data_IF_445824385242
#
_entry.id   IF_445824385242
#
_cell.length_a   1.000
_cell.length_b   1.000
_cell.length_c   1.000
_cell.angle_alpha   90.00
_cell.angle_beta   90.00
_cell.angle_gamma   90.00
#
_symmetry.space_group_name_H-M   'P 1'
#
loop_
_entity.id
_entity.type
_entity.pdbx_description
1 polymer ?
#
# COMPACT_ATOMS: atom_id res chain seq x y z
N UNK A 1 109.96 -14.84 50.97
CA UNK A 1 108.87 -13.61 50.57
C UNK A 1 108.32 -13.14 49.22
N UNK A 2 108.89 -14.43 47.89
CA UNK A 2 108.59 -13.71 46.60
C UNK A 2 107.01 -15.01 46.57
N UNK A 3 107.20 -16.31 47.17
CA UNK A 3 106.06 -17.25 46.56
C UNK A 3 104.66 -16.37 47.42
N UNK A 4 104.32 -15.73 48.30
CA UNK A 4 103.13 -14.88 48.67
C UNK A 4 102.76 -14.08 48.12
N UNK A 5 103.78 -13.22 47.57
CA UNK A 5 103.78 -12.14 46.23
C UNK A 5 103.29 -12.50 44.97
N UNK A 6 103.17 -13.63 44.57
CA UNK A 6 102.93 -14.21 43.16
C UNK A 6 101.63 -15.06 43.70
N UNK A 7 101.04 -15.37 44.49
CA UNK A 7 99.49 -16.23 44.78
C UNK A 7 98.29 -15.19 45.07
N UNK A 8 99.32 -13.74 45.65
CA UNK A 8 98.26 -12.56 45.46
C UNK A 8 98.25 -12.05 44.37
N UNK A 9 99.15 -12.09 43.49
CA UNK A 9 98.82 -11.49 41.82
C UNK A 9 98.35 -12.19 41.38
N UNK A 10 97.99 -13.74 41.34
CA UNK A 10 97.10 -14.56 40.22
C UNK A 10 96.24 -14.22 41.51
N UNK A 11 95.87 -14.50 42.46
CA UNK A 11 94.16 -14.26 43.17
C UNK A 11 93.39 -12.18 42.71
N UNK A 12 94.81 -11.94 42.50
CA UNK A 12 93.36 -10.62 42.03
C UNK A 12 93.61 -10.39 40.46
N UNK A 13 94.13 -11.02 39.68
CA UNK A 13 93.70 -11.33 38.07
C UNK A 13 92.62 -12.08 38.14
N UNK A 14 92.84 -13.56 39.05
CA UNK A 14 90.97 -14.17 38.68
C UNK A 14 90.28 -13.22 39.13
N UNK A 15 90.02 -12.49 40.42
CA UNK A 15 88.95 -11.38 40.77
C UNK A 15 88.82 -10.37 39.55
N UNK A 16 89.91 -9.63 39.13
CA UNK A 16 89.21 -8.88 38.10
C UNK A 16 89.08 -9.49 36.83
N UNK A 17 89.52 -10.79 36.26
CA UNK A 17 88.99 -11.63 35.21
C UNK A 17 87.00 -12.49 35.27
N UNK A 18 86.95 -12.58 36.64
CA UNK A 18 85.59 -12.65 37.26
C UNK A 18 85.08 -11.52 37.29
N UNK A 19 85.22 -10.27 37.12
CA UNK A 19 84.48 -9.21 37.44
C UNK A 19 84.79 -8.34 36.09
N UNK A 20 85.69 -8.63 35.10
CA UNK A 20 85.51 -8.51 33.42
C UNK A 20 84.33 -9.38 33.01
N UNK A 21 83.95 -10.49 33.36
CA UNK A 21 83.06 -11.09 32.81
C UNK A 21 81.57 -11.36 33.25
N UNK A 22 81.32 -10.91 34.61
CA UNK A 22 80.42 -10.80 35.93
C UNK A 22 79.97 -9.18 34.84
N UNK A 23 80.91 -8.24 34.42
CA UNK A 23 80.43 -6.84 34.00
C UNK A 23 80.01 -6.81 32.38
N UNK A 24 80.52 -8.22 31.46
CA UNK A 24 80.22 -8.00 30.48
C UNK A 24 79.11 -9.07 29.77
N UNK A 25 78.98 -9.95 30.93
CA UNK A 25 77.15 -10.59 30.96
C UNK A 25 76.56 -9.62 31.68
N UNK A 26 76.74 -8.69 32.63
CA UNK A 26 75.59 -8.07 32.90
C UNK A 26 74.75 -6.68 31.33
N UNK A 27 76.23 -6.63 30.80
CA UNK A 27 75.58 -5.73 29.83
C UNK A 27 75.38 -6.16 28.73
N UNK A 28 75.66 -7.77 28.15
CA UNK A 28 74.72 -8.65 27.27
C UNK A 28 73.31 -8.70 27.74
N UNK A 29 73.37 -9.18 29.07
CA UNK A 29 71.76 -9.20 29.53
C UNK A 29 70.58 -7.84 29.64
N UNK A 30 71.77 -6.72 29.72
CA UNK A 30 70.55 -5.51 29.57
C UNK A 30 70.83 -4.99 28.05
N UNK A 31 71.65 -5.60 27.30
CA UNK A 31 71.10 -5.26 26.13
C UNK A 31 69.82 -6.07 25.50
N UNK A 32 69.76 -6.91 26.11
CA UNK A 32 68.68 -8.38 25.73
C UNK A 32 67.77 -8.02 26.64
N UNK A 33 67.45 -7.17 27.91
CA UNK A 33 66.15 -7.00 28.14
C UNK A 33 65.96 -5.52 27.45
N UNK A 34 66.95 -4.52 26.74
CA UNK A 34 66.60 -3.30 26.16
C UNK A 34 65.70 -3.64 24.91
N UNK A 35 66.12 -4.45 24.31
CA UNK A 35 66.15 -5.45 23.23
C UNK A 35 63.88 -5.91 23.24
N UNK A 36 64.01 -6.58 24.59
CA UNK A 36 62.94 -7.20 24.53
C UNK A 36 61.85 -5.93 24.73
N UNK A 37 62.14 -4.82 25.74
CA UNK A 37 61.57 -3.68 25.98
C UNK A 37 60.82 -3.12 24.65
N UNK A 38 61.94 -2.94 23.56
CA UNK A 38 61.97 -2.25 22.26
C UNK A 38 60.96 -3.26 21.48
N UNK A 39 60.85 -4.71 21.33
CA UNK A 39 60.27 -5.42 20.59
C UNK A 39 58.60 -5.04 21.58
N UNK A 40 58.18 -5.15 22.81
CA UNK A 40 56.79 -4.72 23.80
C UNK A 40 56.31 -3.50 23.37
N UNK A 41 57.37 -2.35 23.20
CA UNK A 41 56.96 -1.19 22.50
C UNK A 41 56.59 -1.24 21.17
N UNK A 42 57.48 -1.72 20.58
CA UNK A 42 56.76 -1.72 18.53
C UNK A 42 55.36 -2.57 18.57
N UNK A 43 55.37 -3.92 19.75
CA UNK A 43 54.22 -4.55 19.57
C UNK A 43 52.62 -3.84 19.74
N UNK A 44 53.18 -3.08 20.93
CA UNK A 44 52.00 -2.01 21.88
C UNK A 44 51.96 -0.86 20.07
N UNK A 45 52.92 -0.52 19.66
CA UNK A 45 52.65 0.40 19.10
C UNK A 45 51.48 0.00 17.36
N UNK A 46 52.07 -1.36 17.26
CA UNK A 46 51.33 -2.16 16.15
C UNK A 46 49.79 -2.16 16.50
N UNK A 47 49.74 -2.74 17.53
CA UNK A 47 48.36 -3.03 18.33
C UNK A 47 47.40 -1.51 18.61
N UNK A 48 47.81 -0.55 18.16
CA UNK A 48 47.32 0.51 18.78
C UNK A 48 47.50 1.55 17.75
N UNK A 49 47.96 0.91 16.66
CA UNK A 49 47.71 1.58 14.98
C UNK A 49 46.65 0.30 14.41
N UNK A 50 46.55 -0.55 14.80
CA UNK A 50 45.60 -1.59 14.13
C UNK A 50 44.58 -1.15 14.75
N UNK A 51 44.28 -0.85 16.18
CA UNK A 51 42.98 -0.56 16.80
C UNK A 51 42.62 0.82 16.53
N UNK A 52 43.37 1.57 16.27
CA UNK A 52 43.03 3.20 15.37
C UNK A 52 42.62 3.00 14.31
N UNK A 53 43.25 2.29 13.50
CA UNK A 53 42.95 2.16 11.49
C UNK A 53 41.49 0.82 11.71
N UNK A 54 41.22 0.01 12.57
CA UNK A 54 40.08 -0.89 12.65
C UNK A 54 39.05 -0.90 13.76
N UNK A 55 39.40 -0.64 14.45
CA UNK A 55 38.35 -0.17 15.53
C UNK A 55 37.32 0.75 15.80
N UNK A 56 37.75 2.18 14.62
CA UNK A 56 36.89 3.44 14.71
C UNK A 56 36.14 3.38 13.62
N UNK A 57 36.05 1.91 12.78
CA UNK A 57 35.78 2.10 11.27
C UNK A 57 34.08 1.06 11.32
N UNK A 58 34.10 0.75 12.65
CA UNK A 58 32.99 -0.48 12.65
C UNK A 58 32.00 -0.67 14.17
N UNK A 59 30.78 -0.32 13.97
CA UNK A 59 30.05 -0.29 15.15
C UNK A 59 29.36 -2.00 15.48
N UNK A 60 29.13 -2.40 16.31
CA UNK A 60 28.41 -3.78 16.38
C UNK A 60 27.50 -3.15 17.76
N UNK A 61 26.52 -4.32 17.40
CA UNK A 61 25.36 -4.28 18.67
C UNK A 61 24.60 -5.68 18.13
N UNK A 62 24.13 -6.59 19.52
CA UNK A 62 23.13 -7.71 19.34
C UNK A 62 22.04 -7.04 19.66
N UNK A 63 22.03 -6.19 20.02
CA UNK A 63 20.47 -5.66 19.82
C UNK A 63 20.11 -4.97 18.22
N UNK A 64 19.55 -6.20 18.13
CA UNK A 64 19.15 -6.15 16.44
C UNK A 64 18.20 -7.02 16.27
N UNK A 65 16.23 -6.68 15.75
CA UNK A 65 15.52 -7.58 15.29
C UNK A 65 15.01 -7.51 14.16
N UNK A 66 14.71 -8.42 13.45
CA UNK A 66 14.06 -8.98 11.98
C UNK A 66 12.42 -8.38 11.77
N UNK A 67 12.29 -7.20 11.39
CA UNK A 67 10.82 -6.83 10.80
C UNK A 67 10.57 -7.34 9.86
N UNK A 68 9.06 -6.63 9.49
CA UNK A 68 8.83 -6.94 7.89
C UNK A 68 7.18 -6.24 8.14
N UNK A 69 6.69 -6.14 6.85
CA UNK A 69 5.53 -5.84 6.90
C UNK A 69 4.39 -6.62 7.45
N UNK A 70 3.54 -6.50 8.06
CA UNK A 70 2.46 -7.05 8.45
C UNK A 70 1.41 -6.60 7.69
N UNK A 71 0.34 -7.49 6.78
CA UNK A 71 -0.06 -7.47 6.00
C UNK A 71 -1.72 -7.83 6.53
N UNK A 72 -2.55 -7.08 7.61
CA UNK A 72 -3.84 -6.90 7.88
C UNK A 72 -5.01 -6.92 7.13
N UNK A 73 -5.55 -8.39 6.64
CA UNK A 73 -6.55 -8.43 6.35
C UNK A 73 -8.19 -8.41 6.91
N UNK A 74 -8.81 -7.50 6.61
CA UNK A 74 -9.75 -7.31 6.83
C UNK A 74 -11.16 -7.67 6.24
N UNK A 75 -12.65 -8.05 6.91
CA UNK A 75 -13.91 -8.13 6.01
C UNK A 75 -13.75 -6.36 5.68
N UNK A 76 -14.94 -6.51 4.20
CA UNK A 76 -15.29 -5.41 3.95
C UNK A 76 -16.71 -5.56 3.70
N UNK A 77 -16.96 -6.97 4.06
CA UNK A 77 -18.72 -6.96 4.29
C UNK A 77 -19.06 -7.66 5.55
N UNK A 78 -20.68 -7.70 5.77
CA UNK A 78 -20.72 -8.65 7.32
C UNK A 78 -21.78 -9.73 6.68
N UNK A 79 -21.33 -11.01 7.40
CA UNK A 79 -21.74 -12.23 7.02
C UNK A 79 -21.19 -13.29 7.56
N UNK A 80 -21.14 -14.55 7.64
CA UNK A 80 -20.83 -15.57 7.75
C UNK A 80 -19.82 -16.32 6.78
N UNK A 81 -18.34 -16.99 7.36
CA UNK A 81 -17.57 -17.52 6.77
C UNK A 81 -17.98 -18.66 6.50
N UNK A 82 -18.40 -19.01 5.12
CA UNK A 82 -18.52 -20.66 4.62
C UNK A 82 -17.63 -21.23 3.74
N UNK A 83 -16.58 -20.51 3.51
CA UNK A 83 -15.23 -21.52 3.25
C UNK A 83 -14.35 -20.46 3.73
N UNK A 84 -13.35 -21.52 4.25
CA UNK A 84 -11.97 -20.73 4.46
C UNK A 84 -10.74 -21.56 3.79
N UNK A 85 -9.83 -21.21 3.20
CA UNK A 85 -8.85 -22.03 2.52
C UNK A 85 -7.92 -22.18 2.96
N UNK A 86 -7.52 -21.09 3.90
CA UNK A 86 -6.14 -21.37 4.07
C UNK A 86 -5.75 -21.54 5.89
N UNK A 87 -4.65 -22.39 5.96
CA UNK A 87 -4.30 -22.19 7.57
C UNK A 87 -3.09 -21.56 8.27
N UNK A 88 -2.69 -21.26 9.84
CA UNK A 88 -1.43 -20.81 10.04
C UNK A 88 0.01 -21.48 9.45
N UNK A 89 0.57 -20.73 9.30
CA UNK A 89 1.66 -21.13 8.44
C UNK A 89 1.93 -21.18 7.37
N UNK A 90 0.97 -21.66 6.69
CA UNK A 90 0.91 -21.55 5.12
C UNK A 90 1.23 -20.24 4.13
N UNK A 91 2.05 -20.84 2.90
CA UNK A 91 2.36 -20.17 2.13
C UNK A 91 1.23 -19.56 1.03
N UNK A 92 1.14 -18.45 0.80
CA UNK A 92 0.03 -17.93 -0.11
C UNK A 92 0.42 -17.11 -1.51
N UNK A 93 0.02 -17.37 -1.94
CA UNK A 93 0.59 -15.83 -3.47
C UNK A 93 -0.35 -14.59 -3.28
N UNK A 94 0.00 -13.89 -4.00
CA UNK A 94 -0.85 -12.60 -4.77
C UNK A 94 -1.74 -13.25 -5.31
N UNK A 95 -3.44 -12.74 -4.73
CA UNK A 95 -4.29 -13.18 -5.51
C UNK A 95 -4.92 -14.43 -5.17
N UNK A 96 -4.48 -14.85 -4.22
CA UNK A 96 -4.91 -16.75 -3.61
C UNK A 96 -6.31 -16.12 -3.20
N UNK A 97 -7.30 -16.85 -3.26
CA UNK A 97 -8.67 -16.96 -2.21
C UNK A 97 -8.45 -17.48 -1.04
N UNK A 98 -8.48 -17.07 0.12
CA UNK A 98 -8.46 -16.58 1.36
C UNK A 98 -9.64 -17.27 2.13
N UNK A 99 -10.62 -16.91 1.57
CA UNK A 99 -11.67 -17.12 2.36
C UNK A 99 -13.03 -16.34 1.99
N UNK A 100 -14.47 -17.19 1.92
CA UNK A 100 -15.56 -16.30 1.62
C UNK A 100 -16.26 -16.27 2.32
N UNK A 101 -17.21 -15.12 2.41
CA UNK A 101 -18.14 -15.14 3.63
C UNK A 101 -19.65 -15.58 2.62
N UNK A 102 -20.69 -15.92 3.32
CA UNK A 102 -21.87 -16.04 2.71
C UNK A 102 -22.28 -15.20 1.52
N UNK A 103 -22.61 -15.38 -0.04
CA UNK A 103 -23.08 -14.34 -0.67
C UNK A 103 -24.49 -14.11 -1.49
N UNK A 104 -25.21 -15.39 -0.29
CA UNK A 104 -26.80 -15.59 -0.89
C UNK A 104 -27.28 -14.38 -0.78
N UNK A 105 -27.51 -13.23 0.21
CA UNK A 105 -28.03 -11.92 0.86
C UNK A 105 -27.39 -11.08 -0.81
N UNK A 106 -25.95 -10.98 -0.86
CA UNK A 106 -25.26 -10.44 -2.22
C UNK A 106 -25.88 -10.56 -3.30
N UNK A 107 -26.18 -11.99 -3.92
CA UNK A 107 -26.49 -12.66 -5.31
C UNK A 107 -28.09 -11.81 -5.49
N UNK A 108 -28.66 -11.68 -4.17
CA UNK A 108 -30.27 -11.80 -4.08
C UNK A 108 -30.32 -10.19 -4.52
N UNK A 109 -29.45 -9.38 -3.70
CA UNK A 109 -29.15 -8.05 -3.87
C UNK A 109 -28.89 -7.35 -5.61
N UNK A 110 -27.84 -8.30 -5.81
CA UNK A 110 -27.30 -8.01 -7.10
C UNK A 110 -28.61 -8.08 -8.30
N UNK A 111 -29.45 -9.52 -8.00
CA UNK A 111 -30.39 -9.77 -9.03
C UNK A 111 -31.64 -8.61 -8.66
N UNK A 112 -31.75 -7.86 -7.40
CA UNK A 112 -32.75 -7.10 -7.90
C UNK A 112 -32.42 -6.07 -7.70
N UNK A 113 -31.00 -5.55 -8.21
CA UNK A 113 -30.32 -4.23 -9.10
C UNK A 113 -30.53 -4.37 -10.55
N UNK A 114 -30.45 -5.49 -10.80
CA UNK A 114 -30.43 -5.95 -12.38
C UNK A 114 -31.81 -5.64 -12.73
N UNK A 115 -32.77 -6.44 -12.29
CA UNK A 115 -33.99 -6.12 -12.08
C UNK A 115 -35.00 -4.68 -12.35
N UNK A 116 -34.23 -3.90 -11.32
CA UNK A 116 -34.59 -2.34 -11.18
C UNK A 116 -34.05 -1.41 -12.21
N UNK A 117 -32.75 -2.22 -12.80
CA UNK A 117 -31.54 -1.27 -13.95
C UNK A 117 -32.88 -1.92 -15.41
N UNK A 118 -33.20 -2.67 -15.76
CA UNK A 118 -34.58 -3.14 -16.39
C UNK A 118 -35.34 -3.03 -16.68
N UNK A 119 -36.10 -2.39 -15.39
CA UNK A 119 -37.75 -1.48 -15.11
C UNK A 119 -37.00 -0.18 -15.51
N UNK A 120 -35.73 0.38 -14.94
CA UNK A 120 -35.49 2.03 -15.60
C UNK A 120 -35.00 1.86 -16.95
N UNK A 121 -34.58 1.20 -17.34
CA UNK A 121 -34.16 0.99 -19.10
C UNK A 121 -35.35 1.17 -20.09
N UNK A 122 -36.65 0.20 -19.72
CA UNK A 122 -37.61 -0.19 -20.61
C UNK A 122 -38.63 1.21 -20.47
N UNK A 123 -38.68 1.97 -18.77
CA UNK A 123 -39.08 3.05 -18.53
C UNK A 123 -38.67 4.18 -19.06
N UNK A 124 -37.49 4.75 -19.65
CA UNK A 124 -36.94 5.44 -20.70
C UNK A 124 -37.26 4.82 -21.57
N UNK A 125 -37.23 3.60 -22.57
CA UNK A 125 -37.63 3.29 -23.87
C UNK A 125 -39.40 3.54 -23.90
N UNK A 126 -40.25 3.71 -23.02
CA UNK A 126 -41.43 3.66 -23.15
C UNK A 126 -42.04 5.54 -23.10
N UNK A 127 -41.40 6.52 -22.52
CA UNK A 127 -41.17 7.98 -22.56
C UNK A 127 -40.52 8.65 -23.81
N UNK A 128 -39.57 7.84 -24.40
CA UNK A 128 -39.12 8.10 -25.65
C UNK A 128 -40.50 7.79 -26.88
N UNK A 129 -40.95 6.68 -26.62
CA UNK A 129 -42.13 5.87 -27.95
C UNK A 129 -43.33 7.17 -27.83
N UNK A 130 -43.50 7.45 -26.23
CA UNK A 130 -44.68 8.73 -25.90
C UNK A 130 -44.40 10.23 -26.45
N UNK A 131 -43.30 10.21 -26.84
CA UNK A 131 -42.60 11.53 -27.36
C UNK A 131 -42.37 11.04 -29.14
N UNK A 132 -42.42 10.38 -29.20
CA UNK A 132 -42.14 9.71 -30.94
C UNK A 132 -43.90 10.11 -31.11
N UNK A 133 -44.83 9.67 -30.46
CA UNK A 133 -46.57 9.07 -30.98
C UNK A 133 -47.09 10.65 -30.96
N UNK A 134 -46.74 11.85 -29.73
CA UNK A 134 -47.09 12.74 -29.57
C UNK A 134 -46.28 14.13 -30.62
N UNK A 135 -44.93 13.67 -31.35
CA UNK A 135 -44.63 14.34 -32.41
C UNK A 135 -45.76 14.28 -34.04
N UNK A 136 -46.30 12.86 -33.86
CA UNK A 136 -47.09 12.41 -34.70
C UNK A 136 -48.19 13.36 -34.57
N UNK A 137 -48.40 13.57 -33.47
CA UNK A 137 -49.74 14.03 -33.37
C UNK A 137 -49.80 15.48 -33.91
N UNK A 138 -48.62 16.44 -33.35
CA UNK A 138 -48.26 17.42 -33.85
C UNK A 138 -48.40 17.68 -35.65
N UNK A 139 -47.69 16.90 -36.16
CA UNK A 139 -48.08 16.66 -37.42
C UNK A 139 -49.34 16.83 -38.02
N UNK A 140 -50.12 15.77 -37.19
CA UNK A 140 -51.61 15.41 -37.76
C UNK A 140 -52.18 17.28 -37.56
N UNK A 141 -52.02 17.56 -36.56
CA UNK A 141 -52.74 19.27 -35.91
C UNK A 141 -52.35 20.21 -36.73
N UNK A 142 -50.71 20.22 -37.53
CA UNK A 142 -50.09 20.98 -38.03
C UNK A 142 -50.81 21.07 -39.60
N UNK A 143 -51.29 19.58 -40.28
CA UNK A 143 -52.08 19.62 -41.36
C UNK A 143 -53.26 19.87 -41.40
N UNK A 144 -53.90 19.72 -39.93
CA UNK A 144 -55.75 20.33 -39.79
C UNK A 144 -55.42 21.51 -40.23
N UNK A 145 -54.46 22.49 -39.38
CA UNK A 145 -54.35 23.62 -39.11
C UNK A 145 -53.92 24.68 -40.49
N UNK A 146 -53.23 23.42 -41.63
CA UNK A 146 -53.30 23.94 -42.58
C UNK A 146 -53.90 24.48 -43.80
N UNK A 147 -54.84 23.27 -43.86
CA UNK A 147 -56.07 23.30 -44.15
C UNK A 147 -57.80 24.05 -43.53
N UNK A 148 -57.60 24.12 -42.51
CA UNK A 148 -58.55 25.25 -41.74
C UNK A 148 -58.04 27.10 -42.66
N UNK A 149 -56.72 27.26 -42.86
CA UNK A 149 -55.89 28.16 -43.09
C UNK A 149 -56.52 28.26 -44.45
N UNK A 150 -56.74 27.72 -44.95
CA UNK A 150 -57.10 27.46 -46.45
C UNK A 150 -58.30 27.88 -46.86
N UNK A 151 -59.39 26.92 -45.85
CA UNK A 151 -60.98 26.96 -45.90
C UNK A 151 -60.99 28.52 -45.67
N UNK A 152 -60.33 28.83 -44.28
CA UNK A 152 -60.77 30.20 -44.14
C UNK A 152 -60.39 31.32 -45.13
N UNK A 153 -59.28 31.33 -45.96
CA UNK A 153 -58.81 32.01 -46.87
C UNK A 153 -59.72 32.19 -47.87
N UNK A 154 -60.65 30.80 -48.55
CA UNK A 154 -61.38 30.52 -49.53
C UNK A 154 -62.78 31.69 -48.96
N UNK A 155 -63.40 31.32 -47.93
CA UNK A 155 -64.13 31.92 -47.15
C UNK A 155 -63.91 33.80 -47.27
N UNK A 156 -62.95 33.86 -46.68
CA UNK A 156 -62.64 35.35 -46.72
C UNK A 156 -63.35 36.21 -48.19
N UNK A 157 -61.98 35.59 -48.91
CA UNK A 157 -62.42 36.20 -50.32
C UNK A 157 -63.78 36.05 -50.84
N UNK A 158 -64.38 34.63 -50.95
CA UNK A 158 -65.64 34.61 -51.57
C UNK A 158 -66.79 35.81 -51.19
N UNK A 159 -66.95 36.02 -49.39
CA UNK A 159 -67.15 36.85 -48.63
C UNK A 159 -67.13 38.05 -48.54
N UNK A 160 -66.21 39.01 -49.12
CA UNK A 160 -65.39 39.96 -49.51
C UNK A 160 -65.76 40.11 -51.29
N UNK A 161 -66.15 39.37 -51.73
CA UNK A 161 -66.70 39.61 -53.32
C UNK A 161 -68.56 39.37 -53.10
N UNK A 162 -68.96 38.97 -52.07
CA UNK A 162 -70.33 38.68 -51.79
C UNK A 162 -71.01 37.85 -52.39
N UNK A 163 -70.32 36.53 -52.52
CA UNK A 163 -70.76 35.36 -53.21
C UNK A 163 -70.85 34.33 -52.17
N UNK A 164 -70.49 34.69 -50.32
CA UNK A 164 -70.49 33.89 -49.57
C UNK A 164 -71.64 34.75 -48.10
N UNK A 165 -72.23 33.72 -47.21
CA UNK A 165 -72.98 34.26 -46.32
C UNK A 165 -72.01 34.95 -45.03
N UNK A 166 -72.23 35.76 -43.85
CA UNK A 166 -71.72 36.65 -43.19
C UNK A 166 -71.13 35.04 -42.17
N UNK A 167 -72.01 34.00 -42.04
CA UNK A 167 -72.13 32.87 -41.30
C UNK A 167 -71.27 31.97 -41.50
N UNK A 168 -70.91 31.38 -42.88
CA UNK A 168 -69.55 30.55 -43.66
C UNK A 168 -68.45 31.40 -43.37
N UNK A 169 -68.30 32.60 -43.12
CA UNK A 169 -67.02 33.27 -43.37
C UNK A 169 -66.97 33.31 -41.40
N UNK A 170 -67.70 33.42 -40.72
CA UNK A 170 -67.34 33.44 -39.34
C UNK A 170 -67.31 32.00 -38.82
N UNK A 171 -68.28 30.97 -39.53
CA UNK A 171 -67.41 29.65 -38.79
C UNK A 171 -66.45 29.13 -39.89
N UNK A 172 -65.80 29.34 -40.95
CA UNK A 172 -64.27 29.52 -41.20
C UNK A 172 -63.32 29.66 -39.99
N UNK A 173 -63.30 31.10 -39.82
CA UNK A 173 -62.74 31.98 -39.02
C UNK A 173 -62.60 31.11 -37.28
N UNK A 174 -63.97 30.81 -36.65
CA UNK A 174 -64.16 29.66 -35.83
C UNK A 174 -63.03 28.35 -35.95
N UNK A 175 -63.07 27.97 -37.13
CA UNK A 175 -63.11 26.84 -37.03
C UNK A 175 -60.81 26.43 -37.37
N UNK A 176 -60.84 27.69 -37.87
CA UNK A 176 -59.08 28.25 -38.01
C UNK A 176 -58.42 28.83 -36.55
N UNK A 177 -59.78 29.14 -35.45
CA UNK A 177 -59.05 29.49 -34.19
C UNK A 177 -59.19 28.14 -33.39
N UNK A 178 -59.80 26.94 -33.79
CA UNK A 178 -59.94 26.52 -32.91
C UNK A 178 -59.00 25.05 -33.29
N UNK A 179 -58.63 25.22 -34.83
CA UNK A 179 -57.31 24.51 -35.08
C UNK A 179 -55.94 24.85 -34.70
N UNK A 180 -56.01 26.49 -34.28
CA UNK A 180 -54.64 27.06 -33.90
C UNK A 180 -54.26 26.40 -32.10
N UNK A 181 -55.63 26.62 -31.78
CA UNK A 181 -55.93 26.41 -30.13
C UNK A 181 -55.30 24.25 -29.58
N UNK A 182 -56.33 23.74 -30.75
CA UNK A 182 -55.53 22.15 -30.75
C UNK A 182 -54.03 21.98 -31.29
N UNK A 183 -53.26 23.02 -32.25
CA UNK A 183 -52.20 22.60 -32.47
C UNK A 183 -51.40 23.08 -31.20
N UNK A 184 -51.83 24.44 -30.68
CA UNK A 184 -51.08 24.55 -29.14
C UNK A 184 -50.99 24.04 -28.02
N UNK A 185 -51.98 23.17 -28.12
CA UNK A 185 -52.44 22.01 -27.21
C UNK A 185 -51.77 21.08 -27.20
N UNK A 186 -51.41 20.72 -28.46
CA UNK A 186 -50.73 19.60 -29.00
C UNK A 186 -49.03 19.45 -29.10
N UNK A 187 -48.77 21.04 -29.02
CA UNK A 187 -46.99 21.40 -29.00
C UNK A 187 -46.61 21.24 -27.75
N UNK A 188 -47.38 21.75 -26.49
CA UNK A 188 -47.58 21.88 -24.85
C UNK A 188 -47.49 20.65 -24.29
N UNK A 189 -48.30 19.80 -25.44
CA UNK A 189 -48.08 17.80 -24.42
C UNK A 189 -46.99 17.31 -25.08
N UNK A 190 -46.24 17.82 -26.07
CA UNK A 190 -45.10 17.11 -26.61
C UNK A 190 -43.90 17.75 -25.90
N UNK A 191 -44.02 19.31 -25.57
CA UNK A 191 -42.95 19.77 -24.92
C UNK A 191 -42.67 19.07 -23.25
N UNK A 192 -43.93 18.95 -22.53
CA UNK A 192 -44.11 17.92 -21.03
C UNK A 192 -43.23 17.06 -21.40
N UNK A 193 -43.55 15.95 -22.21
CA UNK A 193 -43.11 14.67 -22.56
C UNK A 193 -41.43 14.55 -22.70
N UNK A 194 -40.92 15.38 -23.84
CA UNK A 194 -39.59 16.27 -24.09
C UNK A 194 -38.86 16.12 -22.87
N UNK A 195 -39.65 17.09 -21.95
CA UNK A 195 -38.75 17.28 -20.52
C UNK A 195 -38.95 16.01 -19.48
N UNK A 196 -39.49 15.46 -19.80
CA UNK A 196 -39.48 13.93 -19.04
C UNK A 196 -38.09 13.41 -19.46
N UNK A 197 -37.82 13.01 -21.23
CA UNK A 197 -36.56 12.41 -21.62
C UNK A 197 -35.19 12.91 -21.50
N UNK A 198 -36.02 14.76 -20.98
CA UNK A 198 -34.40 15.67 -20.69
C UNK A 198 -33.69 15.77 -21.48
N UNK A 199 -33.84 15.33 -22.73
CA UNK A 199 -33.13 15.66 -24.00
C UNK A 199 -31.92 14.48 -23.81
N UNK A 200 -31.42 13.55 -23.06
CA UNK A 200 -30.90 12.82 -22.35
C UNK A 200 -30.88 11.45 -23.13
N UNK A 201 -29.62 10.77 -23.17
CA UNK A 201 -29.21 9.72 -23.70
C UNK A 201 -30.20 8.41 -22.70
N UNK A 202 -30.11 7.25 -23.10
CA UNK A 202 -30.31 6.25 -22.23
C UNK A 202 -29.42 6.37 -20.82
N UNK A 203 -28.44 6.27 -21.36
CA UNK A 203 -27.15 6.33 -20.20
C UNK A 203 -26.64 7.22 -19.29
N UNK A 204 -27.31 8.65 -19.51
CA UNK A 204 -27.19 9.59 -18.94
C UNK A 204 -28.59 10.57 -18.32
N UNK A 205 -30.12 9.53 -18.64
CA UNK A 205 -31.30 9.31 -17.84
C UNK A 205 -30.86 9.88 -16.16
N UNK A 206 -32.02 10.39 -15.41
CA UNK A 206 -31.64 10.35 -13.80
C UNK A 206 -31.77 8.96 -13.51
N UNK A 207 -32.88 8.66 -13.60
CA UNK A 207 -33.58 7.12 -13.27
C UNK A 207 -32.89 5.83 -13.56
N UNK A 208 -31.84 5.69 -14.96
CA UNK A 208 -31.02 4.96 -15.06
C UNK A 208 -29.94 5.12 -14.39
N UNK A 209 -29.23 6.59 -14.52
CA UNK A 209 -28.13 6.50 -13.65
C UNK A 209 -28.13 6.16 -11.88
N UNK A 210 -29.41 6.47 -11.50
CA UNK A 210 -29.39 5.71 -10.37
C UNK A 210 -29.53 4.59 -10.47
N UNK A 211 -30.02 3.80 -10.97
CA UNK A 211 -30.50 2.20 -11.32
C UNK A 211 -28.88 1.36 -11.49
N UNK A 212 -28.10 2.22 -12.27
CA UNK A 212 -27.01 1.57 -12.71
C UNK A 212 -25.88 2.07 -11.24
N UNK A 213 -26.17 3.20 -10.51
CA UNK A 213 -25.06 3.22 -9.45
C UNK A 213 -25.56 2.06 -8.19
N UNK A 214 -26.66 1.50 -8.23
CA UNK A 214 -27.65 0.50 -7.21
C UNK A 214 -26.89 -0.87 -8.33
N UNK A 215 -27.47 -0.64 -9.22
CA UNK A 215 -26.34 -2.16 -9.65
C UNK A 215 -24.73 -2.07 -9.45
N UNK A 216 -23.87 -1.39 -9.91
CA UNK A 216 -22.55 -1.40 -9.33
C UNK A 216 -22.38 -1.27 -7.98
N UNK A 217 -23.04 -0.81 -7.08
CA UNK A 217 -22.73 -1.32 -5.52
C UNK A 217 -22.97 -2.52 -5.29
N UNK A 218 -24.42 -2.91 -5.27
CA UNK A 218 -24.29 -5.13 -5.43
C UNK A 218 -23.33 -5.57 -6.10
N UNK A 219 -22.88 -5.12 -7.26
CA UNK A 219 -21.90 -6.34 -8.03
C UNK A 219 -20.62 -5.63 -6.96
N UNK A 220 -20.24 -4.76 -6.58
CA UNK A 220 -19.27 -4.49 -5.50
C UNK A 220 -19.17 -5.19 -4.68
N UNK A 221 -20.22 -5.08 -3.65
CA UNK A 221 -20.62 -5.99 -2.48
C UNK A 221 -20.44 -7.26 -2.08
N UNK A 222 -20.81 -8.08 -3.99
CA UNK A 222 -21.05 -9.24 -3.87
C UNK A 222 -19.44 -9.66 -4.62
N UNK A 223 -18.66 -8.66 -5.14
CA UNK A 223 -17.39 -9.09 -5.29
C UNK A 223 -15.86 -9.00 -3.86
N UNK A 224 -16.67 -8.31 -2.89
CA UNK A 224 -16.26 -8.27 -1.72
C UNK A 224 -16.11 -9.26 -0.31
N UNK A 225 -17.38 -10.22 -0.93
CA UNK A 225 -17.52 -11.67 -0.34
C UNK A 225 -16.26 -12.74 -0.51
N UNK A 226 -15.46 -12.32 -1.28
CA UNK A 226 -14.26 -13.07 -2.17
C UNK A 226 -13.24 -12.38 -1.44
N UNK A 227 -12.62 -12.86 -0.27
CA UNK A 227 -11.30 -12.78 0.25
C UNK A 227 -10.11 -12.99 -0.25
N UNK A 228 -9.10 -12.01 -0.66
CA UNK A 228 -7.88 -12.33 -2.08
C UNK A 228 -6.87 -11.92 -1.01
N UNK A 229 -5.89 -12.56 -0.97
CA UNK A 229 -4.02 -12.17 -0.77
C UNK A 229 -3.74 -11.17 -1.46
N UNK A 230 -3.36 -9.79 -0.81
CA UNK A 230 -3.24 -8.86 -1.62
C UNK A 230 -1.47 -8.52 -1.78
N UNK A 231 -0.66 -9.57 -1.55
CA UNK A 231 0.63 -9.73 -1.35
C UNK A 231 0.60 -11.11 -1.23
N UNK A 232 1.66 -11.89 -1.83
CA UNK A 232 1.88 -12.77 -1.41
C UNK A 232 3.42 -12.98 0.11
N UNK A 233 3.35 -14.26 0.74
CA UNK A 233 3.51 -14.60 1.93
C UNK A 233 3.34 -15.47 2.95
N UNK A 234 3.61 -15.54 4.04
CA UNK A 234 2.86 -16.67 5.15
C UNK A 234 2.21 -16.18 5.87
N UNK A 235 0.49 -16.68 5.76
CA UNK A 235 0.11 -16.70 7.26
C UNK A 235 0.67 -16.73 8.24
N UNK A 236 0.38 -15.58 8.74
CA UNK A 236 0.80 -15.33 10.67
C UNK A 236 0.17 -15.81 11.56
N UNK A 237 -1.30 -15.05 11.03
CA UNK A 237 -2.22 -15.51 12.39
C UNK A 237 -3.49 -15.46 11.56
N UNK A 238 -4.15 -16.23 11.90
CA UNK A 238 -5.83 -16.41 11.32
C UNK A 238 -6.85 -16.32 12.48
N UNK A 239 -7.48 -15.09 12.79
CA UNK A 239 -8.68 -15.16 13.37
C UNK A 239 -9.77 -15.23 13.61
N UNK A 240 -9.77 -16.35 12.14
CA UNK A 240 -11.26 -16.42 11.89
C UNK A 240 -11.78 -18.20 11.42
N UNK A 241 -13.11 -18.66 11.94
CA UNK A 241 -13.28 -19.54 11.96
C UNK A 241 -14.54 -20.00 11.01
N UNK A 242 -14.83 -21.06 10.42
CA UNK A 242 -15.78 -21.72 9.55
C UNK A 242 -16.65 -21.22 10.48
N UNK A 243 -18.13 -20.60 9.73
CA UNK A 243 -19.38 -20.51 10.52
C UNK A 243 -19.26 -19.21 11.37
N UNK A 244 -18.39 -18.26 11.30
CA UNK A 244 -18.09 -17.33 12.10
C UNK A 244 -18.10 -15.79 10.99
N UNK A 245 -19.68 -15.56 11.95
CA UNK A 245 -20.24 -14.15 11.81
C UNK A 245 -19.24 -12.89 11.64
N UNK A 246 -18.84 -12.00 10.65
CA UNK A 246 -17.83 -11.02 10.06
C UNK A 246 -18.63 -9.69 10.17
N UNK A 247 -17.97 -8.29 10.66
CA UNK A 247 -18.08 -7.20 10.49
C UNK A 247 -17.07 -6.69 9.71
N UNK A 248 -17.72 -5.16 8.84
CA UNK A 248 -16.79 -4.54 8.54
C UNK A 248 -15.60 -3.96 8.97
N UNK A 249 -14.23 -4.19 8.94
CA UNK A 249 -13.16 -3.83 9.19
C UNK A 249 -12.72 -4.75 10.31
N UNK A 250 -13.39 -6.12 10.75
CA UNK A 250 -12.65 -7.11 11.61
C UNK A 250 -11.62 -7.38 10.75
N UNK A 251 -10.98 -7.82 11.86
CA UNK A 251 -9.57 -8.66 11.54
C UNK A 251 -9.76 -10.05 11.13
N UNK A 252 -9.68 -10.65 9.83
CA UNK A 252 -9.70 -12.06 9.69
C UNK A 252 -8.51 -12.62 9.68
N UNK A 253 -7.44 -12.21 9.12
CA UNK A 253 -6.24 -12.91 8.93
C UNK A 253 -4.73 -11.84 8.87
N UNK A 254 -3.37 -12.24 9.22
CA UNK A 254 -2.48 -11.86 9.04
C UNK A 254 -1.52 -12.29 8.04
N UNK A 255 -0.74 -11.77 6.92
CA UNK A 255 0.31 -12.53 5.65
C UNK A 255 1.35 -11.46 6.43
N UNK A 256 2.06 -12.31 6.20
CA UNK A 256 3.71 -11.66 6.58
C UNK A 256 4.57 -11.82 4.85
N UNK A 257 4.37 -10.52 4.66
CA UNK A 257 5.79 -10.31 3.58
C UNK A 257 7.08 -11.11 3.63
N UNK A 258 7.88 -11.80 3.51
CA UNK A 258 8.99 -11.95 4.02
C UNK A 258 9.88 -11.84 3.05
N UNK A 259 9.90 -11.24 1.96
CA UNK A 259 10.90 -10.82 0.73
C UNK A 259 11.11 -9.77 1.14
N UNK A 260 10.07 -8.46 1.91
CA UNK A 260 10.16 -7.35 2.27
C UNK A 260 11.14 -7.58 3.96
N UNK A 261 11.62 -8.11 4.23
CA UNK A 261 12.42 -8.18 5.71
C UNK A 261 13.16 -6.95 6.10
N UNK A 262 13.44 -6.17 7.06
CA UNK A 262 14.24 -5.26 7.07
C UNK A 262 14.74 -5.49 8.86
N UNK A 263 16.04 -5.10 8.84
CA UNK A 263 16.27 -5.28 10.77
C UNK A 263 16.33 -3.88 11.36
N UNK A 264 15.77 -4.23 12.59
CA UNK A 264 15.79 -3.17 13.23
C UNK A 264 16.70 -3.13 14.28
N UNK A 265 17.45 -1.90 13.53
CA UNK A 265 19.41 -2.66 15.14
C UNK A 265 19.21 -1.20 15.70
N UNK A 266 19.26 -1.47 16.90
CA UNK A 266 19.15 -0.03 18.12
C UNK A 266 20.86 -0.24 18.26
N UNK A 267 21.40 0.61 17.76
CA UNK A 267 22.75 1.54 18.38
C UNK A 267 22.41 2.45 19.71
N UNK A 268 23.64 1.70 20.37
CA UNK A 268 23.58 3.08 21.12
C UNK A 268 24.21 4.28 20.96
N UNK A 269 23.54 5.61 21.25
CA UNK A 269 23.34 6.99 20.92
C UNK A 269 24.86 7.58 21.05
N UNK A 270 26.08 7.01 21.75
CA UNK A 270 27.31 7.30 21.48
C UNK A 270 27.71 6.64 20.37
N UNK A 271 27.23 5.16 19.78
CA UNK A 271 27.89 4.92 18.69
C UNK A 271 27.21 5.45 17.21
N UNK A 272 26.32 6.17 17.48
CA UNK A 272 25.69 7.35 16.37
C UNK A 272 26.64 8.30 15.48
N UNK A 273 27.61 8.43 16.56
CA UNK A 273 28.11 10.09 15.68
C UNK A 273 28.72 10.10 13.88
N UNK A 274 29.02 8.33 13.69
CA UNK A 274 29.37 8.84 12.42
C UNK A 274 28.17 7.39 11.35
N UNK A 275 26.94 6.96 11.80
CA UNK A 275 26.56 6.28 11.12
C UNK A 275 25.62 7.04 10.08
N UNK A 276 25.83 6.43 9.09
CA UNK A 276 24.82 7.12 7.41
C UNK A 276 23.96 6.33 6.98
N UNK A 277 23.07 6.57 6.38
CA UNK A 277 22.15 6.19 5.32
C UNK A 277 22.95 5.68 4.50
N UNK A 278 22.88 4.68 3.94
CA UNK A 278 23.46 3.98 2.95
C UNK A 278 25.10 3.23 3.47
N UNK A 279 25.07 3.19 4.70
CA UNK A 279 26.50 2.23 5.36
C UNK A 279 25.74 1.09 5.00
N UNK A 280 27.19 0.12 4.70
CA UNK A 280 26.83 -1.73 4.53
C UNK A 280 26.34 -2.19 5.91
N UNK A 281 26.40 -3.33 6.33
CA UNK A 281 26.24 -4.03 7.24
C UNK A 281 25.95 -5.51 7.00
N UNK A 282 26.39 -5.88 8.00
CA UNK A 282 26.71 -7.64 7.97
C UNK A 282 25.64 -7.98 9.61
N UNK A 283 24.63 -8.66 8.94
CA UNK A 283 23.51 -9.46 9.90
C UNK A 283 23.85 -10.68 10.35
N UNK A 284 24.42 -10.70 11.40
CA UNK A 284 23.98 -12.52 11.72
C UNK A 284 22.89 -13.19 12.55
N UNK A 285 22.10 -13.87 11.57
CA UNK A 285 20.91 -14.29 12.76
C UNK A 285 21.23 -15.46 13.28
N UNK A 286 20.82 -15.22 14.35
CA UNK A 286 20.26 -16.12 15.82
C UNK A 286 19.70 -17.63 15.60
N UNK A 287 18.88 -17.46 14.32
CA UNK A 287 17.82 -18.59 14.15
C UNK A 287 19.13 -19.73 13.41
N UNK A 288 19.70 -19.25 12.16
CA UNK A 288 20.20 -20.25 11.29
C UNK A 288 21.70 -19.71 11.73
N UNK A 289 22.38 -18.97 12.37
CA UNK A 289 23.92 -18.48 12.22
C UNK A 289 24.45 -17.76 11.32
N UNK A 290 23.73 -17.94 10.35
CA UNK A 290 24.24 -17.40 8.77
C UNK A 290 24.58 -16.20 8.78
N UNK A 291 25.16 -15.63 7.32
CA UNK A 291 24.98 -13.63 7.24
C UNK A 291 24.48 -13.38 6.19
N UNK A 292 23.94 -11.94 6.63
CA UNK A 292 22.94 -11.60 5.57
C UNK A 292 23.87 -9.89 5.15
N UNK A 293 23.70 -9.89 4.22
CA UNK A 293 24.24 -8.54 3.86
C UNK A 293 23.12 -7.79 3.82
N UNK A 294 23.49 -6.51 3.90
CA UNK A 294 22.78 -5.03 3.76
C UNK A 294 22.81 -4.07 3.94
N UNK A 295 21.98 -2.60 4.05
CA UNK A 295 22.88 -1.38 4.55
C UNK A 295 22.02 -0.43 5.34
N UNK A 296 21.85 0.14 5.82
CA UNK A 296 21.64 1.66 6.77
C UNK A 296 20.26 2.42 5.87
N UNK A 297 18.86 1.80 5.67
CA UNK A 297 17.70 2.72 5.08
C UNK A 297 17.38 3.69 5.78
N UNK A 298 17.62 3.95 7.03
CA UNK A 298 16.62 5.07 7.51
C UNK A 298 17.59 5.08 9.36
N UNK A 299 17.25 5.98 9.50
CA UNK A 299 17.57 6.66 11.07
C UNK A 299 16.73 6.99 11.99
N UNK A 300 15.68 6.27 12.79
CA UNK A 300 14.59 6.74 13.44
C UNK A 300 15.57 8.32 13.86
N UNK A 301 14.52 9.22 13.92
CA UNK A 301 14.18 10.58 14.45
C UNK A 301 14.19 11.00 15.87
N UNK A 302 14.04 9.33 16.78
CA UNK A 302 13.99 9.38 18.15
C UNK A 302 14.39 8.64 18.68
N UNK A 303 14.79 7.84 20.12
CA UNK A 303 15.49 7.14 21.00
C UNK A 303 14.42 6.20 21.02
N UNK A 304 14.37 4.45 21.09
CA UNK A 304 13.21 4.01 21.18
C UNK A 304 12.26 4.07 22.73
N UNK A 305 12.75 4.54 23.48
CA UNK A 305 12.08 4.76 25.04
C UNK A 305 11.08 6.18 24.56
N UNK A 306 11.69 6.99 23.84
CA UNK A 306 10.43 8.39 23.89
C UNK A 306 9.88 8.01 22.37
N UNK A 307 9.65 6.97 21.54
CA UNK A 307 8.66 6.68 20.71
C UNK A 307 8.27 5.60 21.07
N UNK A 308 7.69 5.00 22.24
CA UNK A 308 7.20 3.90 23.39
C UNK A 308 5.54 4.81 23.29
N UNK A 309 4.88 3.52 23.51
CA UNK A 309 3.49 4.04 23.77
C UNK A 309 3.60 4.35 25.27
N UNK A 310 4.63 3.89 26.07
CA UNK A 310 4.47 4.82 27.89
C UNK A 310 6.32 5.10 27.67
N UNK A 311 6.30 6.17 27.58
CA UNK A 311 7.69 6.54 27.77
C UNK A 311 8.05 6.79 29.09
N UNK A 312 9.25 6.22 29.61
CA UNK A 312 9.70 6.03 30.54
C UNK A 312 10.31 7.68 31.55
N UNK A 313 9.24 7.64 32.25
CA UNK A 313 9.39 9.09 32.76
C UNK A 313 9.83 8.94 34.33
N UNK A 314 11.53 9.22 34.39
CA UNK A 314 12.46 9.63 35.54
C UNK A 314 12.43 11.13 36.36
N UNK A 315 10.89 11.43 36.68
CA UNK A 315 10.25 12.49 37.17
C UNK A 315 10.72 12.73 38.68
N UNK A 316 11.31 11.57 39.35
CA UNK A 316 11.17 11.43 41.04
C UNK A 316 12.08 10.60 41.46
N UNK A 317 13.55 11.56 41.81
CA UNK A 317 14.34 10.28 42.33
C UNK A 317 15.65 10.65 42.43
N UNK A 318 16.86 10.36 42.51
CA UNK A 318 18.21 10.39 41.70
C UNK A 318 18.55 10.21 40.25
N UNK A 319 18.82 11.50 39.70
CA UNK A 319 18.76 11.38 38.11
C UNK A 319 19.97 10.58 37.89
N UNK A 320 20.50 9.33 37.29
CA UNK A 320 21.00 8.71 36.80
C UNK A 320 20.34 8.88 34.80
N UNK A 321 22.05 9.01 34.29
CA UNK A 321 22.24 9.17 33.04
C UNK A 321 22.37 7.89 32.29
N UNK A 322 21.01 7.24 31.45
CA UNK A 322 21.18 6.22 31.18
C UNK A 322 21.30 6.34 29.09
N UNK A 323 22.13 6.04 29.20
CA UNK A 323 22.24 5.53 27.76
C UNK A 323 21.13 5.50 26.35
N UNK A 324 20.72 5.90 25.79
CA UNK A 324 19.57 5.70 24.92
C UNK A 324 19.99 5.26 23.83
N UNK A 325 18.93 4.41 23.22
CA UNK A 325 19.11 3.57 21.94
C UNK A 325 18.44 4.31 20.93
N UNK A 326 19.19 4.20 19.70
CA UNK A 326 18.42 4.84 18.27
C UNK A 326 18.15 3.75 17.43
N UNK A 327 17.11 3.00 17.36
CA UNK A 327 16.45 2.60 16.26
C UNK A 327 17.03 2.99 14.91
N UNK A 328 17.95 2.04 13.99
CA UNK A 328 18.12 2.11 13.20
C UNK A 328 18.28 1.11 12.03
N UNK A 329 17.06 1.74 11.07
CA UNK A 329 16.43 0.61 9.99
C UNK A 329 17.54 -0.10 8.98
N UNK A 330 17.73 -1.13 8.82
CA UNK A 330 18.46 -1.85 7.85
C UNK A 330 17.97 -2.70 6.90
N UNK A 331 17.96 -2.08 5.91
CA UNK A 331 17.20 -3.24 4.59
C UNK A 331 18.31 -4.31 4.33
N UNK A 332 17.58 -5.86 4.63
CA UNK A 332 18.62 -6.68 4.25
C UNK A 332 18.25 -7.35 2.77
N UNK A 333 19.48 -7.35 1.42
CA UNK A 333 19.38 -7.47 0.62
C UNK A 333 18.47 -8.94 0.58
N UNK A 334 17.90 -8.77 -0.69
CA UNK A 334 16.85 -9.78 -1.21
C UNK A 334 17.64 -11.49 -2.01
N UNK A 335 18.96 -11.15 -2.33
CA UNK A 335 19.88 -11.96 -3.14
C UNK A 335 20.36 -12.86 -1.45
N UNK A 336 20.51 -12.31 -0.23
CA UNK A 336 21.28 -12.66 0.73
C UNK A 336 20.42 -13.52 1.12
N UNK A 337 18.94 -12.84 1.40
CA UNK A 337 17.74 -13.90 2.07
C UNK A 337 17.68 -15.22 1.09
N UNK A 338 17.63 -14.82 -0.16
CA UNK A 338 17.30 -16.59 -1.20
C UNK A 338 18.45 -16.88 -1.14
N UNK A 339 19.61 -17.22 -1.01
CA UNK A 339 20.95 -17.94 -0.73
C UNK A 339 20.75 -18.76 0.70
N UNK A 340 20.69 -17.41 1.92
CA UNK A 340 20.51 -18.20 3.36
C UNK A 340 19.35 -18.39 3.61
N UNK A 341 18.22 -18.39 3.27
CA UNK A 341 16.81 -18.24 3.70
C UNK A 341 15.88 -17.75 4.11
N UNK A 342 14.62 -17.83 4.53
CA UNK A 342 14.17 -16.92 5.27
C UNK A 342 14.07 -16.90 6.88
N UNK A 343 13.95 -15.55 7.21
CA UNK A 343 14.05 -15.51 9.34
C UNK A 343 12.98 -15.03 9.60
N UNK A 344 12.30 -15.34 10.33
CA UNK A 344 11.20 -15.15 11.17
C UNK A 344 11.27 -13.89 11.40
N UNK A 345 9.90 -13.38 11.37
CA UNK A 345 10.38 -11.20 11.94
C UNK A 345 10.02 -11.69 13.21
N UNK A 346 10.41 -10.82 14.39
CA UNK A 346 10.89 -10.97 15.84
C UNK A 346 12.33 -11.67 16.20
N UNK A 347 13.24 -12.36 15.25
CA UNK A 347 14.06 -12.93 15.53
C UNK A 347 15.13 -12.27 16.04
N UNK A 348 15.99 -12.31 16.74
CA UNK A 348 17.01 -11.67 16.98
C UNK A 348 18.89 -11.72 16.29
N UNK A 349 19.48 -10.71 15.74
CA UNK A 349 20.26 -10.64 15.06
C UNK A 349 21.44 -10.66 16.01
N UNK A 350 22.66 -10.09 15.35
CA UNK A 350 23.99 -9.45 15.41
C UNK A 350 24.61 -8.72 14.27
N UNK A 351 24.41 -7.34 14.41
CA UNK A 351 24.75 -6.30 13.51
C UNK A 351 25.88 -5.60 14.21
N UNK A 352 26.62 -5.55 12.35
CA UNK A 352 28.13 -5.26 12.37
C UNK A 352 27.99 -3.93 11.30
N UNK A 353 27.90 -2.58 11.87
CA UNK A 353 27.83 -1.77 10.67
C UNK A 353 29.13 -0.87 10.45
N UNK A 354 29.43 -0.46 9.34
CA UNK A 354 30.60 -0.36 8.73
C UNK A 354 30.80 1.45 8.45
N UNK A 355 31.25 1.97 9.08
CA UNK A 355 30.87 3.38 8.38
C UNK A 355 31.36 3.89 7.72
N UNK A 356 32.86 3.22 7.10
CA UNK A 356 33.23 4.03 6.08
C UNK A 356 33.15 3.58 4.50
N UNK A 357 32.18 1.96 4.33
CA UNK A 357 31.75 1.53 3.62
C UNK A 357 30.55 1.88 3.13
N UNK A 358 29.94 2.45 2.08
CA UNK A 358 28.69 2.40 1.62
C UNK A 358 28.07 1.03 0.86
N UNK A 359 26.62 1.02 0.55
CA UNK A 359 26.14 -0.47 0.22
C UNK A 359 25.97 0.76 -1.49
N UNK A 360 26.67 0.41 -2.64
CA UNK A 360 26.25 0.79 -4.00
C UNK A 360 24.80 -0.31 -4.42
N UNK A 361 24.03 -0.54 -3.82
CA UNK A 361 22.50 -0.81 -3.82
C UNK A 361 21.95 -0.36 -2.98
N UNK A 362 21.96 1.18 -3.06
CA UNK A 362 20.37 1.82 -2.36
C UNK A 362 19.45 1.61 -3.42
N UNK A 363 18.45 0.82 -2.36
CA UNK A 363 16.83 0.58 -2.97
C UNK A 363 15.98 1.79 -2.56
N UNK A 364 16.13 3.27 -3.70
CA UNK A 364 14.82 4.10 -3.48
C UNK A 364 13.87 3.31 -2.72
N UNK A 365 12.70 4.51 -2.02
CA UNK A 365 11.23 4.03 -1.44
C UNK A 365 10.26 3.61 -3.09
N UNK A 366 9.91 2.22 -3.23
CA UNK A 366 8.85 1.72 -3.89
C UNK A 366 7.73 2.31 -3.50
N UNK A 367 6.48 2.82 -4.24
CA UNK A 367 5.45 3.19 -4.06
C UNK A 367 4.93 1.94 -3.73
N UNK A 368 3.85 1.15 -3.09
CA UNK A 368 3.62 -0.20 -3.07
C UNK A 368 1.87 -0.07 -3.17
N UNK A 369 1.27 -0.23 -5.01
CA UNK A 369 0.19 -0.82 -5.09
C UNK A 369 -0.73 -1.76 -4.69
N UNK A 370 -1.97 -1.74 -4.51
CA UNK A 370 -2.71 -3.45 -4.77
C UNK A 370 -3.86 -3.41 -5.82
N UNK A 371 -3.94 -4.08 -6.90
CA UNK A 371 -5.10 -3.12 -7.86
C UNK A 371 -5.91 -4.22 -7.44
N UNK A 372 -5.82 -5.90 -6.47
CA UNK A 372 -6.48 -6.48 -6.35
C UNK A 372 -7.81 -6.18 -5.42
N UNK A 373 -8.13 -4.93 -4.88
CA UNK A 373 -9.07 -4.66 -4.48
C UNK A 373 -10.01 -2.98 -5.03
N UNK A 374 -9.08 -2.79 -6.31
CA UNK A 374 -9.56 -2.09 -6.79
C UNK A 374 -10.65 -2.93 -8.47
N UNK A 375 -11.90 -3.08 -7.77
CA UNK A 375 -12.67 -3.53 -8.88
C UNK A 375 -12.73 -3.22 -10.40
N UNK A 376 -12.75 -3.94 -11.30
CA UNK A 376 -12.49 -3.12 -12.77
C UNK A 376 -13.91 -2.81 -12.98
N UNK A 377 -13.49 -1.16 -12.93
CA UNK A 377 -15.02 -0.76 -13.54
C UNK A 377 -15.61 -0.87 -14.95
N UNK A 378 -14.44 -1.36 -15.84
CA UNK A 378 -14.51 -1.65 -17.60
C UNK A 378 -15.51 -3.06 -16.82
N UNK A 379 -15.06 -3.90 -16.37
CA UNK A 379 -15.63 -4.79 -16.49
C UNK A 379 -17.68 -4.73 -16.11
N UNK A 380 -17.43 -3.77 -15.08
CA UNK A 380 -19.02 -3.60 -14.94
C UNK A 380 -19.34 -2.65 -15.68
N UNK A 381 -18.95 -2.02 -16.70
CA UNK A 381 -19.34 -0.91 -17.13
C UNK A 381 -20.24 -1.94 -18.27
N UNK A 382 -19.11 -2.33 -18.90
CA UNK A 382 -19.16 -4.36 -20.37
C UNK A 382 -20.48 -5.12 -19.65
N UNK A 383 -21.08 -5.01 -18.36
CA UNK A 383 -22.30 -6.07 -17.74
C UNK A 383 -23.21 -4.89 -17.77
N UNK A 384 -23.09 -3.87 -17.64
CA UNK A 384 -24.13 -2.45 -17.62
C UNK A 384 -24.60 -2.58 -18.95
N UNK A 385 -23.71 -2.49 -20.05
CA UNK A 385 -24.22 -2.52 -21.38
C UNK A 385 -24.55 -3.63 -22.20
N UNK A 386 -24.21 -4.61 -21.27
CA UNK A 386 -25.33 -5.74 -21.74
C UNK A 386 -26.98 -6.02 -21.50
N UNK A 387 -26.41 -5.44 -19.98
CA UNK A 387 -28.07 -5.45 -19.68
C UNK A 387 -29.40 -4.15 -20.46
N UNK A 388 -28.30 -3.05 -20.63
CA UNK A 388 -28.96 -2.22 -21.30
C UNK A 388 -29.37 -2.46 -22.94
N UNK A 389 -28.65 -3.41 -23.95
CA UNK A 389 -29.08 -4.00 -25.14
C UNK A 389 -29.90 -5.05 -25.00
N UNK A 390 -30.15 -5.40 -23.83
CA UNK A 390 -31.03 -6.68 -23.72
C UNK A 390 -32.16 -5.96 -23.12
N UNK A 391 -32.15 -5.09 -23.08
CA UNK A 391 -33.72 -4.34 -22.44
C UNK A 391 -34.67 -3.50 -23.08
N UNK A 392 -33.81 -2.58 -24.51
CA UNK A 392 -33.97 -1.83 -25.79
C UNK A 392 -34.42 -2.34 -26.64
N UNK A 393 -34.68 -3.47 -26.78
CA UNK A 393 -35.57 -4.52 -27.90
C UNK A 393 -36.56 -4.54 -27.09
#
# INVERSE_FOLDING_TARGET
MEEIKNEEIKKNENIDEKNQIKNSNKKIALKKIFIFIICLVVIGVIFILYWALYGRTIEDTDDAYVNGSQNIITSQVSGTINKLMVEDTQYVNKGDLLATVDDIDYRLALENATASLGKAIRYYSSLNSQVAQLQKDVIAKENRLKKAKTDYQIAKNSYEAGLASKHEFLTAKDNLNIAIASLEQSNSALDNAITQVSSTSIMTHPDVQQAITAYKKAYVDLERTKIYAPVSGVVAKKAIFLGQEVAPSQELLTIINLENTWADVNLKETQMKNVKIGNKVTLVSDVNKKKYSGYVQGISAGTGSSLSLLPAQNATGNWIKIVQRVPVRVHIDSDSIKENGIIPIGSSMKATVYLEKNSDKIVPFQEKTSSLYSIDEATIDEQVNNIIKNNVQ
#
